data_IF_373216501004
#
_entry.id   IF_373216501004
#
_cell.length_a   1.000
_cell.length_b   1.000
_cell.length_c   1.000
_cell.angle_alpha   90.00
_cell.angle_beta   90.00
_cell.angle_gamma   90.00
#
_symmetry.space_group_name_H-M   'P 1'
#
loop_
_entity.id
_entity.type
_entity.pdbx_description
1 polymer ?
#
# COMPACT_ATOMS: atom_id res chain seq x y z
N UNK A 1 22.76 0.31 -17.12
CA UNK A 1 23.89 0.64 -17.67
C UNK A 1 24.64 -0.83 -18.49
N UNK A 2 24.12 -1.75 -18.55
CA UNK A 2 24.30 -2.93 -19.24
C UNK A 2 23.53 -3.49 -20.77
N UNK A 3 22.43 -2.18 -20.80
CA UNK A 3 21.65 -2.56 -22.09
C UNK A 3 22.61 -1.25 -22.89
N UNK A 4 22.58 -2.20 -24.21
CA UNK A 4 23.03 -1.41 -25.76
C UNK A 4 22.45 -0.23 -26.36
N UNK A 5 23.11 0.33 -27.34
CA UNK A 5 22.40 1.20 -28.10
C UNK A 5 21.48 1.37 -28.74
N UNK A 6 20.89 -0.14 -28.66
CA UNK A 6 19.53 -0.35 -29.57
C UNK A 6 18.08 -0.20 -28.65
N UNK A 7 18.26 -0.65 -27.31
CA UNK A 7 16.99 -0.24 -26.61
C UNK A 7 16.83 1.01 -27.11
N UNK A 8 15.19 1.51 -26.60
CA UNK A 8 14.51 2.04 -27.27
C UNK A 8 13.57 2.86 -26.37
N UNK A 9 12.46 1.20 -25.73
CA UNK A 9 11.69 1.19 -24.93
C UNK A 9 11.83 0.42 -23.61
N UNK A 10 11.41 0.86 -22.83
CA UNK A 10 11.13 0.15 -21.57
C UNK A 10 9.82 -0.02 -21.43
N UNK A 11 8.47 -1.03 -21.53
CA UNK A 11 7.28 -1.15 -21.04
C UNK A 11 7.29 -2.01 -19.73
N UNK A 12 6.87 -1.18 -18.88
CA UNK A 12 7.15 -2.14 -17.83
C UNK A 12 5.84 -2.25 -17.21
N UNK A 13 5.64 -3.95 -16.73
CA UNK A 13 4.47 -4.35 -16.42
C UNK A 13 4.14 -4.08 -14.98
N UNK A 14 3.82 -2.87 -14.70
CA UNK A 14 3.37 -2.22 -13.32
C UNK A 14 2.87 -1.08 -13.07
N UNK A 15 2.50 -0.33 -12.01
CA UNK A 15 2.33 0.79 -12.15
C UNK A 15 3.27 1.81 -11.35
N UNK A 16 4.24 0.95 -10.38
CA UNK A 16 5.32 1.97 -9.83
C UNK A 16 6.65 1.49 -10.97
N UNK A 17 7.78 2.51 -11.14
CA UNK A 17 8.75 2.37 -11.53
C UNK A 17 10.02 2.53 -11.13
N UNK A 18 10.03 2.63 -9.69
CA UNK A 18 11.02 2.50 -9.06
C UNK A 18 11.99 1.43 -8.79
N UNK A 19 12.25 0.65 -9.95
CA UNK A 19 13.07 -0.04 -10.53
C UNK A 19 13.73 0.29 -11.67
N UNK A 20 12.85 1.18 -12.08
CA UNK A 20 13.43 1.98 -13.08
C UNK A 20 14.39 3.40 -13.11
N UNK A 21 15.79 3.59 -13.42
CA UNK A 21 16.38 4.82 -13.46
C UNK A 21 15.64 5.82 -14.50
N UNK A 22 14.43 6.16 -14.41
CA UNK A 22 13.79 7.03 -15.42
C UNK A 22 14.24 8.07 -16.01
N UNK A 23 15.40 8.72 -14.96
CA UNK A 23 16.00 9.51 -15.58
C UNK A 23 17.22 9.20 -16.54
N UNK A 24 18.06 8.56 -15.93
CA UNK A 24 18.66 7.73 -16.85
C UNK A 24 18.47 7.28 -18.07
N UNK A 25 17.27 6.61 -18.63
CA UNK A 25 16.72 5.97 -19.64
C UNK A 25 16.04 7.39 -20.07
N UNK A 26 15.66 8.49 -19.88
CA UNK A 26 15.57 9.20 -20.26
C UNK A 26 16.96 10.11 -21.07
N UNK A 27 17.48 10.59 -20.39
CA UNK A 27 18.85 11.10 -20.84
C UNK A 27 19.98 10.04 -21.87
N UNK A 28 19.44 8.94 -22.20
CA UNK A 28 19.83 8.12 -23.07
C UNK A 28 18.83 7.97 -24.70
N UNK A 29 17.53 8.65 -24.60
CA UNK A 29 16.50 8.96 -25.87
C UNK A 29 15.86 7.65 -25.27
N UNK A 30 15.83 6.90 -24.27
CA UNK A 30 14.88 5.58 -23.82
C UNK A 30 13.84 5.66 -23.51
N UNK A 31 12.18 5.67 -23.74
CA UNK A 31 11.16 5.91 -23.31
C UNK A 31 11.29 4.87 -22.27
N UNK A 32 10.16 5.23 -21.66
CA UNK A 32 9.72 4.39 -19.95
C UNK A 32 8.09 4.64 -20.35
N UNK A 33 7.48 3.56 -19.99
CA UNK A 33 6.10 3.58 -20.22
C UNK A 33 5.55 2.82 -18.64
N UNK A 34 4.64 2.82 -18.26
CA UNK A 34 3.90 2.24 -17.14
C UNK A 34 2.38 1.64 -17.21
N UNK A 35 1.88 0.94 -16.53
CA UNK A 35 0.50 0.59 -16.39
C UNK A 35 -0.71 1.17 -15.45
N UNK A 36 -0.93 2.46 -15.61
CA UNK A 36 -1.18 3.07 -14.63
C UNK A 36 -3.40 3.04 -14.96
N UNK A 37 -3.96 3.23 -13.11
CA UNK A 37 -5.33 3.18 -13.16
C UNK A 37 -5.57 1.67 -13.26
N UNK A 38 -5.40 0.39 -13.92
CA UNK A 38 -5.54 -0.73 -13.73
C UNK A 38 -5.36 -1.53 -12.34
N UNK A 39 -4.60 -1.28 -11.50
CA UNK A 39 -4.20 -1.77 -10.06
C UNK A 39 -5.23 -1.29 -9.51
N UNK A 40 -5.87 0.00 -9.83
CA UNK A 40 -6.51 1.03 -8.24
C UNK A 40 -7.58 -0.29 -7.97
N UNK A 41 -8.17 -0.82 -8.31
CA UNK A 41 -9.26 -1.55 -7.84
C UNK A 41 -8.87 -2.59 -7.01
N UNK A 42 -8.15 -3.11 -7.69
CA UNK A 42 -7.92 -4.75 -7.39
C UNK A 42 -6.80 -4.83 -5.70
N UNK A 43 -5.77 -3.21 -6.13
CA UNK A 43 -5.00 -3.38 -4.85
C UNK A 43 -5.95 -2.52 -3.55
N UNK A 44 -7.00 -1.40 -3.70
CA UNK A 44 -7.94 -1.41 -3.02
C UNK A 44 -8.55 -2.00 -2.09
N UNK A 45 -9.13 -3.21 -3.43
CA UNK A 45 -10.05 -4.86 -2.46
C UNK A 45 -8.54 -5.09 -1.33
N UNK A 46 -7.37 -5.64 -2.29
CA UNK A 46 -6.87 -6.04 -0.82
C UNK A 46 -6.07 -5.54 0.51
N UNK A 47 -6.23 -3.73 0.31
CA UNK A 47 -5.66 -3.12 0.99
C UNK A 47 -7.03 -3.18 2.08
N UNK A 48 -8.40 -3.38 1.80
CA UNK A 48 -9.71 -3.56 2.81
C UNK A 48 -9.69 -4.93 3.51
N UNK A 49 -9.10 -5.90 2.80
CA UNK A 49 -9.04 -7.86 3.00
C UNK A 49 -7.71 -7.64 4.29
N UNK A 50 -6.61 -6.96 4.28
CA UNK A 50 -6.14 -6.33 5.29
C UNK A 50 -6.28 -5.62 6.17
N UNK A 51 -7.20 -4.63 5.93
CA UNK A 51 -7.66 -3.92 7.76
C UNK A 51 -8.91 -4.49 7.92
N UNK A 52 -9.60 -5.42 7.41
CA UNK A 52 -10.29 -6.52 8.14
C UNK A 52 -9.78 -7.42 8.62
N UNK A 53 -8.85 -7.83 8.31
CA UNK A 53 -8.05 -9.51 8.61
C UNK A 53 -7.16 -9.24 9.70
N UNK A 54 -6.48 -8.33 9.49
CA UNK A 54 -5.82 -7.61 11.06
C UNK A 54 -6.53 -7.48 12.58
N UNK A 55 -7.20 -6.83 13.02
CA UNK A 55 -8.02 -6.64 13.97
C UNK A 55 -8.84 -7.62 14.23
N UNK A 56 -9.48 -8.49 13.03
CA UNK A 56 -10.29 -9.31 13.50
C UNK A 56 -9.41 -10.56 13.30
N UNK A 57 -8.36 -10.79 13.62
CA UNK A 57 -7.10 -12.28 13.87
C UNK A 57 -7.75 -13.28 13.22
N UNK A 58 -7.70 -12.86 11.58
CA UNK A 58 -8.02 -13.92 10.58
C UNK A 58 -7.53 -15.46 10.35
N UNK A 59 -6.45 -14.17 10.48
CA UNK A 59 -4.88 -15.60 10.23
C UNK A 59 -4.82 -16.59 11.35
N UNK A 60 -4.53 -16.09 12.29
CA UNK A 60 -4.62 -16.75 13.82
C UNK A 60 -6.02 -17.29 13.87
N UNK A 61 -6.98 -17.12 13.73
CA UNK A 61 -8.21 -17.93 13.87
C UNK A 61 -7.93 -19.21 12.71
N UNK A 62 -8.03 -19.04 11.62
CA UNK A 62 -7.52 -19.90 9.97
C UNK A 62 -7.05 -21.47 11.14
N UNK A 63 -5.46 -20.63 11.88
CA UNK A 63 -4.11 -21.27 12.43
C UNK A 63 -4.74 -22.27 13.68
N UNK A 64 -5.77 -21.49 14.13
CA UNK A 64 -6.40 -22.31 15.34
C UNK A 64 -7.18 -23.19 14.97
N UNK A 65 -7.83 -22.65 13.82
CA UNK A 65 -8.45 -24.16 13.22
C UNK A 65 -7.82 -25.47 12.29
N UNK A 66 -6.92 -25.15 11.73
CA UNK A 66 -5.85 -25.90 11.56
C UNK A 66 -5.18 -26.78 12.75
N UNK A 67 -5.02 -26.35 13.34
CA UNK A 67 -3.98 -26.82 14.56
C UNK A 67 -5.30 -27.69 15.60
N UNK A 68 -6.73 -27.55 15.49
CA UNK A 68 -7.18 -28.49 16.15
C UNK A 68 -7.84 -27.93 17.66
N UNK A 69 -7.74 -26.23 18.03
CA UNK A 69 -7.60 -25.94 18.96
C UNK A 69 -9.33 -25.39 19.17
N UNK A 70 -9.84 -25.51 18.49
CA UNK A 70 -11.67 -24.93 18.23
C UNK A 70 -11.92 -26.26 18.96
N UNK A 71 -12.46 -25.48 20.25
CA UNK A 71 -13.20 -26.93 21.32
C UNK A 71 -14.58 -26.69 21.03
N UNK A 72 -15.05 -25.77 20.58
CA UNK A 72 -16.74 -24.86 20.49
C UNK A 72 -16.64 -23.24 20.98
N UNK A 73 -17.46 -22.75 21.02
CA UNK A 73 -17.44 -21.21 21.28
C UNK A 73 -17.57 -20.99 22.62
N UNK A 74 -16.71 -19.72 22.66
CA UNK A 74 -16.08 -19.33 24.49
C UNK A 74 -16.84 -17.54 24.36
N UNK A 75 -17.36 -17.28 25.09
CA UNK A 75 -17.28 -15.74 24.78
C UNK A 75 -16.25 -14.91 25.28
N UNK A 76 -14.79 -15.11 25.44
CA UNK A 76 -13.64 -14.45 25.37
C UNK A 76 -12.25 -15.06 24.54
N UNK A 77 -12.83 -16.51 23.37
CA UNK A 77 -12.10 -16.45 23.01
C UNK A 77 -11.82 -16.04 21.44
N UNK A 78 -10.39 -16.03 21.43
CA UNK A 78 -9.99 -14.97 19.40
C UNK A 78 -11.09 -13.41 19.74
N UNK A 79 -10.86 -13.00 20.62
CA UNK A 79 -11.46 -11.27 20.78
C UNK A 79 -10.90 -10.80 19.68
N UNK A 80 -11.33 -9.78 18.82
CA UNK A 80 -11.19 -9.25 17.80
C UNK A 80 -11.21 -7.64 18.11
N UNK A 81 -10.94 -6.42 17.37
CA UNK A 81 -11.46 -5.32 17.07
C UNK A 81 -12.95 -4.98 16.12
N UNK A 82 -13.82 -4.14 16.45
CA UNK A 82 -14.70 -3.88 15.48
C UNK A 82 -13.85 -2.37 14.75
N UNK A 83 -14.31 -2.22 13.21
CA UNK A 83 -13.85 -1.26 12.58
C UNK A 83 -15.24 0.01 13.07
N UNK A 84 -16.41 -0.32 12.91
CA UNK A 84 -17.54 0.83 12.92
C UNK A 84 -16.65 1.90 13.84
N UNK A 85 -16.95 2.97 13.21
CA UNK A 85 -16.73 4.44 14.09
C UNK A 85 -15.00 4.85 14.31
N UNK A 86 -14.17 3.60 13.97
CA UNK A 86 -12.49 3.93 14.08
C UNK A 86 -12.29 4.74 13.11
N UNK A 87 -11.53 5.51 13.22
CA UNK A 87 -10.50 6.42 12.62
C UNK A 87 -9.56 5.56 11.51
N UNK A 88 -9.75 6.13 10.23
CA UNK A 88 -8.60 5.53 9.29
C UNK A 88 -7.33 6.66 8.72
N UNK A 89 -6.64 7.04 8.66
CA UNK A 89 -5.48 8.08 8.07
C UNK A 89 -5.09 7.38 7.14
N UNK A 90 -5.22 7.90 6.20
CA UNK A 90 -4.70 7.81 4.42
C UNK A 90 -3.49 8.12 4.31
N UNK A 91 -2.61 7.71 4.43
CA UNK A 91 -0.97 8.01 3.99
C UNK A 91 -1.01 8.15 2.46
N UNK A 92 -1.21 9.25 1.71
CA UNK A 92 -0.77 9.09 0.11
C UNK A 92 -2.55 9.20 -0.04
N UNK A 93 -4.01 9.69 -0.53
CA UNK A 93 -4.67 10.56 -0.96
C UNK A 93 -5.11 10.42 -2.26
N UNK A 94 -3.87 9.41 -3.32
CA UNK A 94 -4.00 9.03 -4.60
C UNK A 94 -5.11 8.33 -5.13
N UNK A 95 -5.29 7.55 -6.70
CA UNK A 95 -5.99 6.59 -7.02
C UNK A 95 -6.62 5.95 -5.54
N UNK A 96 -5.54 4.92 -5.69
CA UNK A 96 -6.06 4.02 -4.76
C UNK A 96 -6.53 4.34 -3.25
N UNK A 97 -5.81 5.15 -2.50
CA UNK A 97 -6.08 5.23 -1.29
C UNK A 97 -7.69 6.15 -1.46
N UNK A 98 -8.22 6.70 -2.57
CA UNK A 98 -9.39 7.31 -2.93
C UNK A 98 -10.49 5.99 -3.01
N UNK A 99 -10.08 4.70 -3.68
CA UNK A 99 -10.63 3.83 -3.88
C UNK A 99 -10.49 3.24 -2.18
N UNK A 100 -9.92 2.98 -1.12
CA UNK A 100 -9.69 2.74 -0.30
C UNK A 100 -10.72 3.11 0.68
N UNK A 101 -10.93 4.75 0.48
CA UNK A 101 -11.73 5.42 1.32
C UNK A 101 -13.09 5.31 1.10
N UNK A 102 -13.24 5.25 0.05
CA UNK A 102 -14.90 5.06 -0.86
C UNK A 102 -15.34 3.29 0.39
N UNK A 103 -14.36 2.53 0.40
CA UNK A 103 -14.91 1.25 0.86
C UNK A 103 -15.05 1.48 1.56
N UNK A 104 -13.98 1.84 2.97
CA UNK A 104 -13.82 1.85 3.83
C UNK A 104 -15.14 2.69 5.19
N UNK A 105 -15.49 3.60 4.05
CA UNK A 105 -16.84 4.16 4.61
C UNK A 105 -17.85 3.28 4.35
N UNK A 106 -17.66 2.39 3.68
CA UNK A 106 -19.26 1.61 3.69
C UNK A 106 -18.98 0.47 5.00
N UNK A 107 -17.95 0.38 5.59
CA UNK A 107 -17.48 -0.19 6.90
C UNK A 107 -18.09 0.44 8.13
N UNK A 108 -18.37 2.02 8.04
CA UNK A 108 -18.54 2.85 8.71
C UNK A 108 -16.99 3.53 9.46
N UNK A 109 -16.32 3.21 8.55
CA UNK A 109 -14.62 4.10 9.16
C UNK A 109 -14.73 5.83 8.71
N UNK A 110 -14.07 6.47 9.57
CA UNK A 110 -14.36 8.04 9.87
C UNK A 110 -13.19 7.94 8.78
N UNK A 111 -12.80 9.05 7.87
CA UNK A 111 -11.87 8.87 6.85
C UNK A 111 -11.15 10.50 7.29
N UNK A 112 -9.77 9.85 7.22
CA UNK A 112 -9.26 11.13 7.40
C UNK A 112 -7.86 11.02 6.82
N UNK A 113 -7.10 11.90 6.06
CA UNK A 113 -6.10 11.76 4.96
C UNK A 113 -4.88 12.56 5.52
N UNK A 114 -3.40 12.54 4.68
CA UNK A 114 -2.54 13.10 4.73
C UNK A 114 -1.93 13.49 3.18
N UNK A 115 -1.75 14.10 2.81
CA UNK A 115 -0.83 14.64 1.72
C UNK A 115 0.11 15.85 1.44
N UNK A 116 0.75 15.52 0.70
CA UNK A 116 1.95 16.98 0.11
C UNK A 116 1.03 17.92 0.16
N UNK A 117 -0.19 18.00 -0.81
CA UNK A 117 -1.41 19.17 -1.34
C UNK A 117 -2.63 18.70 -0.73
N UNK A 118 -3.63 19.26 -0.37
CA UNK A 118 -5.02 19.10 -0.27
C UNK A 118 -5.04 18.50 -1.67
N UNK A 119 -6.59 17.60 -1.51
CA UNK A 119 -7.23 16.95 -2.76
C UNK A 119 -8.32 18.19 -2.72
N UNK A 120 -8.73 18.20 -4.06
CA UNK A 120 -10.31 18.97 -4.20
C UNK A 120 -11.06 18.40 -3.49
N UNK A 121 -11.75 19.73 -2.91
CA UNK A 121 -13.00 19.76 -1.99
C UNK A 121 -14.34 19.17 -2.75
N UNK A 122 -14.06 18.91 -3.64
CA UNK A 122 -15.55 17.70 -4.28
C UNK A 122 -14.69 16.58 -3.82
N UNK A 123 -13.93 15.95 -4.13
CA UNK A 123 -13.28 14.88 -3.31
C UNK A 123 -13.20 14.40 -2.02
N UNK A 124 -12.64 15.62 -1.32
CA UNK A 124 -12.91 15.23 0.06
C UNK A 124 -14.35 14.96 0.68
N UNK A 125 -14.92 16.32 -0.39
CA UNK A 125 -16.89 15.56 0.36
C UNK A 125 -17.42 14.90 -0.04
N UNK A 126 -17.20 14.19 -1.18
CA UNK A 126 -17.45 12.65 -1.53
C UNK A 126 -17.22 11.52 -0.61
N UNK A 127 -16.06 11.26 -0.19
CA UNK A 127 -15.34 10.70 0.42
C UNK A 127 -15.57 10.93 2.06
N UNK A 128 -16.69 12.06 2.45
CA UNK A 128 -16.55 12.77 3.61
C UNK A 128 -14.70 12.88 4.63
N UNK A 129 -13.91 13.14 4.15
CA UNK A 129 -12.50 12.82 4.33
C UNK A 129 -12.24 14.45 4.91
N UNK A 130 -11.51 13.70 5.92
CA UNK A 130 -10.84 15.02 6.54
C UNK A 130 -9.26 15.06 6.45
N UNK A 131 -8.76 16.37 6.11
CA UNK A 131 -7.46 16.77 5.99
C UNK A 131 -6.72 16.23 6.80
N UNK A 132 -5.42 16.44 6.89
CA UNK A 132 -4.46 16.63 7.85
C UNK A 132 -2.93 17.43 7.14
N UNK A 133 -2.92 18.67 7.54
CA UNK A 133 -1.38 18.98 7.01
C UNK A 133 0.01 18.42 8.05
N UNK A 134 -0.52 18.44 9.17
CA UNK A 134 0.77 17.33 9.60
C UNK A 134 0.36 15.97 9.85
N UNK A 135 1.26 15.34 8.95
CA UNK A 135 1.72 13.53 9.14
C UNK A 135 1.45 13.14 10.86
N UNK A 136 2.58 13.86 11.48
CA UNK A 136 2.56 13.72 12.88
C UNK A 136 1.37 13.81 13.87
N UNK A 137 0.57 14.61 13.57
CA UNK A 137 -1.00 14.51 14.11
C UNK A 137 -1.81 13.92 13.78
N UNK A 138 -2.03 13.48 12.66
CA UNK A 138 -2.95 12.25 12.17
C UNK A 138 -2.45 11.27 12.45
N UNK A 139 -1.20 11.31 12.65
CA UNK A 139 -0.49 9.11 13.09
C UNK A 139 -1.40 9.04 14.76
N UNK A 140 -0.99 10.33 15.62
CA UNK A 140 -1.48 10.41 17.10
C UNK A 140 -2.55 9.92 16.71
N UNK A 141 -4.10 10.10 16.14
CA UNK A 141 -5.00 10.16 16.63
C UNK A 141 -5.90 8.56 15.71
N UNK A 142 -4.83 8.11 15.16
CA UNK A 142 -5.77 7.11 14.13
C UNK A 142 -5.94 5.98 14.64
N UNK A 143 -6.41 5.01 14.52
CA UNK A 143 -6.90 3.57 14.80
C UNK A 143 -6.52 2.58 13.67
N UNK A 144 -6.41 3.25 12.65
CA UNK A 144 -5.75 2.00 11.51
C UNK A 144 -5.27 2.95 10.69
N UNK A 145 -3.97 3.07 10.53
CA UNK A 145 -3.02 3.61 9.66
C UNK A 145 -2.59 2.82 7.94
N UNK A 146 -3.42 3.31 6.97
CA UNK A 146 -3.36 3.02 5.36
C UNK A 146 -2.21 3.27 4.65
N UNK A 147 -1.38 2.68 4.44
CA UNK A 147 0.06 3.70 3.30
C UNK A 147 -0.36 3.33 1.66
N UNK A 148 -0.37 4.30 1.41
CA UNK A 148 -1.25 4.15 -0.18
C UNK A 148 -0.23 5.35 -0.55
N UNK A 149 1.01 5.92 -0.31
CA UNK A 149 1.99 6.84 -1.42
C UNK A 149 3.03 5.81 -1.83
N UNK A 150 3.96 6.43 -2.98
CA UNK A 150 4.86 6.20 -3.44
C UNK A 150 5.86 6.20 -2.89
N UNK A 151 7.06 5.24 -3.05
CA UNK A 151 7.86 5.40 -2.82
C UNK A 151 8.93 6.02 -3.57
N UNK A 152 9.66 7.00 -3.10
CA UNK A 152 10.36 8.25 -3.41
C UNK A 152 11.13 8.65 -2.79
N UNK A 153 12.30 9.44 -2.66
CA UNK A 153 13.42 9.75 -1.99
C UNK A 153 12.94 10.45 -0.52
N UNK A 154 12.03 11.20 -1.29
CA UNK A 154 11.11 12.06 0.12
C UNK A 154 9.84 11.40 1.16
N UNK A 155 9.69 9.69 0.43
CA UNK A 155 9.11 8.82 1.16
C UNK A 155 9.72 8.02 2.07
N UNK A 156 11.13 7.71 1.56
CA UNK A 156 11.84 6.73 1.94
C UNK A 156 11.94 7.05 4.04
N UNK A 157 11.40 5.77 4.44
CA UNK A 157 11.10 5.66 6.05
C UNK A 157 10.21 6.82 6.59
N UNK A 158 9.28 7.27 5.74
CA UNK A 158 8.34 8.35 5.89
C UNK A 158 7.70 8.22 7.49
N UNK A 159 7.34 6.86 7.49
CA UNK A 159 7.18 6.28 9.06
C UNK A 159 8.16 5.94 9.17
N UNK A 160 9.33 6.89 9.70
CA UNK A 160 10.03 6.43 10.79
C UNK A 160 9.88 5.85 11.86
N UNK A 161 11.42 5.77 12.70
CA UNK A 161 10.76 5.15 14.37
C UNK A 161 10.03 5.99 14.75
N UNK A 162 10.02 7.69 14.54
CA UNK A 162 9.91 8.72 15.98
C UNK A 162 8.75 8.47 15.17
N UNK A 163 8.18 8.59 13.71
CA UNK A 163 6.35 8.59 13.53
C UNK A 163 5.99 7.29 13.76
N UNK A 164 6.33 6.44 13.82
CA UNK A 164 5.70 5.22 14.32
C UNK A 164 5.38 4.86 15.75
N UNK A 165 6.33 5.12 16.76
CA UNK A 165 6.08 5.45 18.33
C UNK A 165 4.78 6.69 18.32
N UNK A 166 4.88 7.24 17.70
CA UNK A 166 3.56 8.55 17.96
C UNK A 166 1.79 7.23 17.43
N UNK A 167 1.69 6.55 16.58
CA UNK A 167 0.78 5.78 16.96
C UNK A 167 0.27 5.49 18.21
N UNK A 168 -1.05 5.20 18.38
CA UNK A 168 -1.41 4.61 19.93
C UNK A 168 -1.00 3.25 20.26
N UNK A 169 -0.91 2.82 20.81
CA UNK A 169 -0.46 1.68 21.17
C UNK A 169 -1.57 0.17 20.74
N UNK A 170 -3.02 1.05 20.95
CA UNK A 170 -4.15 0.10 19.95
C UNK A 170 -4.19 0.27 18.78
N UNK A 171 -3.49 1.25 18.07
CA UNK A 171 -3.33 1.04 16.55
C UNK A 171 -2.96 -0.17 15.42
N UNK A 172 -3.40 -0.09 13.86
CA UNK A 172 -3.42 -1.21 13.23
C UNK A 172 -2.40 -0.24 12.05
N UNK A 173 -1.51 -0.71 11.61
CA UNK A 173 -1.05 -0.40 10.06
C UNK A 173 -1.38 -1.07 9.07
N UNK A 174 -1.32 -0.60 7.79
CA UNK A 174 -1.34 -1.80 6.68
C UNK A 174 -0.96 -0.85 5.25
N UNK A 175 0.03 -1.78 5.12
CA UNK A 175 0.89 -1.20 3.80
C UNK A 175 0.94 -2.37 2.38
N UNK A 176 0.19 -1.83 1.25
CA UNK A 176 0.50 -2.39 0.36
C UNK A 176 0.77 -1.76 -1.04
N UNK A 177 1.58 -0.26 -0.67
CA UNK A 177 1.97 0.48 -1.29
C UNK A 177 3.52 0.02 -1.69
N UNK A 178 4.74 0.17 -0.66
CA UNK A 178 6.06 -0.27 -0.99
C UNK A 178 6.47 -0.28 0.69
N UNK A 179 7.40 -0.82 0.70
CA UNK A 179 8.24 -1.79 2.16
C UNK A 179 8.74 -0.53 2.39
N UNK A 180 9.81 0.24 1.53
CA UNK A 180 10.58 0.89 2.35
C UNK A 180 10.09 2.44 2.42
N UNK A 181 8.81 2.72 2.58
CA UNK A 181 7.80 3.87 3.07
C UNK A 181 8.16 3.50 4.38
N UNK A 182 8.09 2.63 5.32
CA UNK A 182 7.99 2.26 6.66
C UNK A 182 9.27 1.77 7.25
N UNK A 183 10.09 2.33 8.20
CA UNK A 183 11.69 1.70 9.06
C UNK A 183 10.59 0.22 9.28
N UNK A 184 10.78 -1.09 8.60
CA UNK A 184 10.12 -1.61 8.63
C UNK A 184 11.18 -2.66 10.04
N UNK A 185 12.37 -2.51 10.22
CA UNK A 185 13.09 -2.94 11.44
C UNK A 185 12.21 -2.63 12.75
N UNK A 186 12.34 -1.12 12.86
CA UNK A 186 11.61 -0.15 14.08
C UNK A 186 9.64 -0.51 14.56
N UNK A 187 9.02 -0.61 12.98
CA UNK A 187 7.75 -1.59 13.14
C UNK A 187 7.67 -2.95 13.27
N UNK A 188 8.55 -4.08 13.31
CA UNK A 188 8.60 -5.26 13.86
C UNK A 188 9.05 -5.02 15.23
N UNK A 189 10.47 -4.56 15.96
CA UNK A 189 10.00 -4.24 17.16
C UNK A 189 9.11 -4.11 17.83
N UNK A 190 8.31 -2.89 17.24
CA UNK A 190 7.20 -2.35 17.92
C UNK A 190 5.94 -3.16 17.79
N UNK A 191 5.84 -4.85 17.06
CA UNK A 191 5.33 -5.30 16.87
C UNK A 191 5.55 -6.44 18.06
N UNK A 192 6.71 -6.77 18.24
CA UNK A 192 6.98 -7.62 19.45
C UNK A 192 6.41 -7.25 20.77
N UNK A 193 7.17 -6.25 20.81
CA UNK A 193 7.03 -5.84 21.91
C UNK A 193 5.64 -5.11 22.21
N UNK A 194 4.54 -5.52 21.60
CA UNK A 194 3.23 -5.17 21.72
C UNK A 194 2.70 -3.77 21.82
N UNK A 195 3.46 -2.63 21.72
CA UNK A 195 3.52 -1.47 21.05
C UNK A 195 2.85 -0.92 20.26
N UNK A 196 2.15 -1.65 19.15
CA UNK A 196 1.53 -1.49 18.09
C UNK A 196 0.64 -2.89 17.91
N UNK A 197 -0.91 -2.63 17.61
CA UNK A 197 -1.38 -3.55 18.13
C UNK A 197 -1.76 -4.75 17.16
N UNK A 198 -1.19 -4.37 15.99
CA UNK A 198 -0.85 -5.23 14.54
C UNK A 198 -0.47 -4.43 13.69
N UNK A 199 -0.40 -5.29 12.60
CA UNK A 199 -0.18 -5.07 11.06
C UNK A 199 -0.39 -5.91 9.59
N UNK A 200 -0.59 -5.22 8.76
CA UNK A 200 -1.46 -6.00 7.44
C UNK A 200 -0.04 -5.25 6.10
N UNK A 201 0.62 -6.01 6.37
CA UNK A 201 1.83 -6.14 5.28
C UNK A 201 1.34 -7.18 3.81
N UNK A 202 1.29 -6.29 2.47
CA UNK A 202 1.50 -6.98 0.86
C UNK A 202 2.95 -6.72 0.76
N UNK A 203 3.77 -5.82 1.61
CA UNK A 203 5.41 -5.41 0.59
C UNK A 203 6.52 -5.10 1.82
N UNK A 204 7.33 -5.33 1.22
CA UNK A 204 8.34 -5.49 2.28
C UNK A 204 9.79 -4.57 1.76
N UNK A 205 10.72 -3.88 2.77
CA UNK A 205 11.77 -3.17 2.65
C UNK A 205 12.62 -3.91 1.41
N UNK A 206 13.21 -5.02 2.09
CA UNK A 206 13.99 -6.03 0.73
C UNK A 206 13.56 -7.26 0.34
N UNK A 207 12.15 -7.22 -0.44
CA UNK A 207 11.65 -8.05 -1.18
C UNK A 207 12.82 -8.79 -2.31
N UNK A 208 12.85 -10.05 -2.31
CA UNK A 208 11.99 -10.89 -1.84
C UNK A 208 11.99 -11.10 -0.32
N UNK A 209 13.23 -10.79 0.51
CA UNK A 209 13.87 -11.63 1.93
C UNK A 209 12.79 -10.50 2.86
N UNK A 210 11.98 -11.20 3.86
CA UNK A 210 11.00 -10.93 4.55
C UNK A 210 11.93 -10.68 5.87
N UNK A 211 11.51 -9.55 6.68
CA UNK A 211 12.35 -9.30 8.14
C UNK A 211 11.98 -10.41 9.01
N UNK A 212 12.92 -11.34 9.47
CA UNK A 212 12.69 -12.80 10.27
C UNK A 212 11.53 -12.61 11.36
N UNK A 213 11.49 -11.05 12.24
CA UNK A 213 11.02 -11.10 13.31
C UNK A 213 9.19 -10.93 13.21
N UNK A 214 9.11 -10.30 11.77
CA UNK A 214 7.66 -10.07 11.32
C UNK A 214 7.45 -11.33 11.30
N UNK A 215 8.37 -12.47 10.30
CA UNK A 215 7.58 -13.81 10.01
C UNK A 215 7.47 -14.18 11.27
N UNK A 216 7.85 -14.08 12.51
CA UNK A 216 7.30 -14.86 13.93
C UNK A 216 6.21 -13.82 14.57
N UNK A 217 5.90 -12.70 14.24
CA UNK A 217 5.06 -12.21 15.09
C UNK A 217 3.64 -12.64 15.10
N UNK A 218 3.03 -12.90 16.18
CA UNK A 218 1.52 -13.45 15.83
C UNK A 218 0.88 -12.23 15.66
N UNK A 219 0.46 -11.08 15.85
CA UNK A 219 -0.14 -10.04 15.46
C UNK A 219 -0.41 -9.39 14.08
N UNK A 220 0.40 -10.15 13.15
CA UNK A 220 0.41 -9.59 11.74
C UNK A 220 -0.68 -10.65 11.06
N UNK A 221 -0.54 -9.95 9.82
CA UNK A 221 -0.95 -10.10 8.12
C UNK A 221 0.33 -10.02 7.38
N UNK A 222 0.74 -10.96 6.57
CA UNK A 222 2.02 -10.87 5.96
C UNK A 222 1.26 -11.45 4.67
N UNK A 223 1.24 -11.00 3.24
CA UNK A 223 0.87 -11.19 1.93
C UNK A 223 2.25 -11.29 0.89
N UNK A 224 2.33 -11.74 -0.08
CA UNK A 224 3.87 -12.27 -0.76
C UNK A 224 3.45 -10.84 -1.89
N UNK A 225 3.06 -9.83 -1.84
CA UNK A 225 3.46 -8.27 -2.79
C UNK A 225 2.05 -8.74 -4.13
N UNK A 226 1.32 -9.20 -3.54
CA UNK A 226 -0.39 -10.21 -4.20
C UNK A 226 -1.22 -8.69 -4.74
N UNK A 227 -1.29 -6.97 -3.99
CA UNK A 227 -2.31 -6.54 -4.09
C UNK A 227 -2.81 -6.43 -5.02
N UNK A 228 -2.47 -6.22 -6.53
CA UNK A 228 -2.75 -6.24 -7.79
C UNK A 228 -3.06 -7.83 -8.96
N UNK A 229 -2.65 -8.74 -7.95
CA UNK A 229 -2.47 -10.12 -8.72
C UNK A 229 -4.33 -10.39 -8.58
N UNK A 230 -4.96 -10.48 -9.77
CA UNK A 230 -6.16 -10.38 -10.03
C UNK A 230 -6.10 -10.95 -11.75
N UNK A 231 -6.81 -12.04 -11.99
CA UNK A 231 -7.08 -12.27 -13.23
C UNK A 231 -7.17 -11.17 -14.23
N UNK A 232 -8.10 -10.21 -14.71
CA UNK A 232 -8.40 -8.93 -14.55
C UNK A 232 -7.52 -8.06 -14.71
N UNK A 233 -6.35 -7.93 -13.53
CA UNK A 233 -5.70 -6.65 -13.41
C UNK A 233 -4.57 -7.09 -14.30
N UNK A 234 -3.99 -8.44 -14.32
CA UNK A 234 -3.02 -8.76 -15.16
C UNK A 234 -3.35 -9.30 -16.48
N UNK A 235 -4.45 -8.81 -17.00
CA UNK A 235 -4.87 -8.94 -18.48
C UNK A 235 -4.84 -7.50 -18.85
N UNK A 236 -5.68 -6.78 -17.88
CA UNK A 236 -5.70 -4.99 -18.37
C UNK A 236 -3.92 -4.47 -18.39
N UNK A 237 -3.27 -4.68 -17.65
CA UNK A 237 -2.12 -4.82 -17.87
C UNK A 237 -0.92 -4.57 -18.81
N UNK A 238 -1.80 -6.43 -19.26
CA UNK A 238 -0.84 -6.80 -20.37
C UNK A 238 -1.75 -5.95 -21.68
N UNK A 239 -2.81 -5.41 -21.90
CA UNK A 239 -3.09 -5.04 -23.21
C UNK A 239 -2.45 -3.48 -22.52
N UNK A 240 -2.38 -2.63 -21.68
CA UNK A 240 -1.74 -1.24 -21.54
C UNK A 240 -0.48 -1.71 -22.26
N UNK A 241 0.61 -2.53 -21.65
CA UNK A 241 1.77 -2.65 -22.10
C UNK A 241 2.08 -3.29 -24.04
N UNK A 242 1.15 -3.55 -24.43
CA UNK A 242 1.13 -4.08 -25.89
C UNK A 242 0.21 -2.76 -26.69
N UNK A 243 -0.64 -1.90 -26.00
CA UNK A 243 -0.99 -0.84 -26.74
C UNK A 243 0.48 0.80 -26.45
N UNK A 244 0.95 1.06 -25.18
CA UNK A 244 2.06 1.53 -25.07
C UNK A 244 3.44 1.11 -26.08
N UNK A 245 3.53 -0.05 -26.47
CA UNK A 245 4.49 -0.99 -27.28
C UNK A 245 4.41 -0.77 -28.91
N UNK A 246 2.85 -0.54 -29.24
CA UNK A 246 2.31 -0.45 -31.06
C UNK A 246 2.65 1.29 -30.96
N UNK A 247 1.71 1.91 -30.37
CA UNK A 247 1.96 3.38 -30.66
C UNK A 247 3.99 3.69 -30.29
N UNK A 248 4.73 3.24 -30.03
CA UNK A 248 5.95 3.98 -30.06
C UNK A 248 6.71 2.82 -31.31
N UNK A 249 5.92 1.57 -31.41
CA UNK A 249 6.89 1.15 -32.76
C UNK A 249 5.56 1.88 -34.20
N UNK A 250 4.89 2.41 -34.15
CA UNK A 250 4.22 2.97 -35.08
C UNK A 250 4.88 4.53 -35.21
N UNK A 251 5.84 4.52 -34.59
CA UNK A 251 6.66 6.51 -34.35
C UNK A 251 5.14 7.65 -33.74
N UNK A 252 4.21 6.92 -32.42
CA UNK A 252 3.59 7.95 -31.72
C UNK A 252 4.20 8.14 -30.57
N UNK A 253 3.91 8.78 -29.64
CA UNK A 253 3.59 8.75 -28.70
C UNK A 253 3.20 7.92 -27.44
N UNK A 254 4.24 7.19 -27.23
CA UNK A 254 3.23 6.30 -26.18
C UNK A 254 2.62 6.79 -25.04
N UNK A 255 0.84 6.14 -24.72
CA UNK A 255 -0.30 7.10 -23.95
C UNK A 255 0.29 7.10 -22.25
N UNK A 256 1.14 6.07 -21.99
CA UNK A 256 1.50 6.11 -20.64
C UNK A 256 3.20 5.95 -20.17
N UNK A 257 4.06 7.14 -21.15
CA UNK A 257 5.08 7.59 -20.99
C UNK A 257 4.77 8.00 -19.81
N UNK A 258 6.30 7.71 -18.97
CA UNK A 258 6.58 8.43 -17.58
C UNK A 258 8.02 8.98 -18.07
N UNK A 259 7.83 10.17 -17.60
CA UNK A 259 8.84 11.39 -17.14
C UNK A 259 9.11 11.67 -16.18
N UNK A 260 10.68 12.10 -15.46
CA UNK A 260 11.31 12.54 -14.68
C UNK A 260 10.41 13.26 -13.71
N UNK A 261 9.83 14.26 -14.45
CA UNK A 261 9.28 15.49 -13.47
C UNK A 261 7.78 14.76 -13.02
N UNK A 262 7.58 13.47 -13.32
CA UNK A 262 6.22 12.77 -12.37
C UNK A 262 6.72 11.88 -11.36
N UNK A 263 8.04 11.70 -10.75
CA UNK A 263 8.47 11.41 -9.71
C UNK A 263 8.96 12.41 -8.47
#
# INVERSE_FOLDING_TARGET
AKAGPQLKLIANFGAGVDNIDVTAATDRGIAVTNTPGVLTEATADMTMALILAVPRRLVEGVAAMEDGQFKGWAPSWMLGNRLQGKRLGIVGMGRIGQAVARRARAFGLQIHYHNRNQVAGEIEQALEATYWESLDQMLARMDIVSVNCPHTPATFHLLSARRLKLMKPSAYIVNTARGEVIDENCLALMLEKRELSGAGLDVFENEPAVNPKLLKAKNVVLLPHMGSATIEGRIEMGEKVIVNIRSFVDGHKPPDRVIPAML
#
